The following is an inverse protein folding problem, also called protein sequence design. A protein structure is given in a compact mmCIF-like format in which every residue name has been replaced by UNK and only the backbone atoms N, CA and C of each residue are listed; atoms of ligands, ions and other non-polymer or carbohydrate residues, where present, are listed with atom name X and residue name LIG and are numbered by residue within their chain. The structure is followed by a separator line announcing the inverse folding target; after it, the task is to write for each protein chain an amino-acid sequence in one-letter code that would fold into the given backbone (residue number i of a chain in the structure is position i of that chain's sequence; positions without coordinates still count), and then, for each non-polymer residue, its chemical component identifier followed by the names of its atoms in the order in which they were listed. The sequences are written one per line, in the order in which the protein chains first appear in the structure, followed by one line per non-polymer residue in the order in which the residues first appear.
data_IF_507896872527
#
_entry.id   IF_507896872527
#
_cell.length_a   1.000
_cell.length_b   1.000
_cell.length_c   1.000
_cell.angle_alpha   90.00
_cell.angle_beta   90.00
_cell.angle_gamma   90.00
#
_symmetry.space_group_name_H-M   'P 1'
#
loop_
_entity.id
_entity.type
_entity.pdbx_description
1 polymer ?
#
# COMPACT_ATOMS: atom_id res chain seq x y z
N UNK A 1 -25.13 13.11 -21.09
CA UNK A 1 -25.95 12.35 -21.01
C UNK A 1 -26.20 11.73 -19.55
N UNK A 2 -27.02 12.32 -18.68
CA UNK A 2 -26.85 11.34 -17.58
C UNK A 2 -27.06 9.73 -17.34
N UNK A 3 -26.57 9.28 -16.78
CA UNK A 3 -26.53 7.48 -17.20
C UNK A 3 -27.13 7.38 -15.49
N UNK A 4 -27.40 7.79 -14.89
CA UNK A 4 -28.37 8.07 -13.32
C UNK A 4 -30.07 8.09 -14.09
N UNK A 5 -30.12 8.99 -14.67
CA UNK A 5 -31.80 9.46 -15.39
C UNK A 5 -32.29 8.89 -16.14
N UNK A 6 -31.28 8.19 -17.23
CA UNK A 6 -31.93 7.07 -18.04
C UNK A 6 -31.88 5.66 -17.58
N UNK A 7 -31.18 5.34 -16.46
CA UNK A 7 -31.24 4.28 -15.55
C UNK A 7 -32.52 4.13 -15.01
N UNK A 8 -32.92 5.11 -14.52
CA UNK A 8 -34.12 5.76 -13.86
C UNK A 8 -35.53 5.32 -14.60
N UNK A 9 -35.50 5.78 -15.91
CA UNK A 9 -36.46 5.82 -16.83
C UNK A 9 -36.94 4.72 -17.53
N UNK A 10 -35.49 3.91 -17.79
CA UNK A 10 -35.91 2.36 -18.45
C UNK A 10 -36.08 1.57 -17.09
N UNK A 11 -36.07 1.58 -15.31
CA UNK A 11 -36.81 0.90 -14.78
C UNK A 11 -38.33 1.37 -14.80
N UNK A 12 -38.70 2.50 -15.16
CA UNK A 12 -40.29 2.93 -15.47
C UNK A 12 -40.76 2.99 -16.52
N UNK A 13 -40.31 1.91 -17.40
CA UNK A 13 -40.84 2.03 -18.85
C UNK A 13 -41.69 1.07 -19.23
N UNK A 14 -43.08 0.98 -19.04
CA UNK A 14 -44.04 0.30 -19.86
C UNK A 14 -43.80 -0.53 -21.16
N UNK A 15 -43.86 -2.10 -20.95
CA UNK A 15 -43.79 -2.66 -22.04
C UNK A 15 -42.58 -3.65 -22.31
N UNK A 16 -41.53 -3.49 -21.29
CA UNK A 16 -39.99 -4.28 -21.57
C UNK A 16 -40.90 -4.83 -20.51
N UNK A 17 -40.20 -6.50 -20.68
CA UNK A 17 -39.70 -7.30 -19.72
C UNK A 17 -38.83 -6.68 -18.47
N UNK A 18 -38.74 -7.82 -17.25
CA UNK A 18 -37.73 -7.31 -16.26
C UNK A 18 -36.05 -7.93 -16.90
N UNK A 19 -36.18 -8.69 -18.21
CA UNK A 19 -34.48 -9.11 -18.50
C UNK A 19 -34.19 -8.30 -19.62
N UNK A 20 -35.36 -7.43 -20.53
CA UNK A 20 -35.13 -6.71 -21.11
C UNK A 20 -34.43 -5.66 -20.47
N UNK A 21 -35.35 -4.76 -19.74
CA UNK A 21 -34.74 -3.75 -18.72
C UNK A 21 -33.20 -3.90 -17.74
N UNK A 22 -33.18 -5.41 -17.94
CA UNK A 22 -32.01 -5.93 -16.80
C UNK A 22 -30.78 -5.45 -18.19
N UNK A 23 -30.81 -6.24 -18.98
CA UNK A 23 -29.84 -6.01 -20.31
C UNK A 23 -29.53 -4.79 -20.57
N UNK A 24 -30.44 -3.55 -20.69
CA UNK A 24 -30.27 -2.59 -20.82
C UNK A 24 -30.04 -1.70 -20.21
N UNK A 25 -29.53 -1.63 -18.30
CA UNK A 25 -29.16 -1.10 -17.43
C UNK A 25 -27.74 -1.66 -17.36
N UNK A 26 -27.20 -3.31 -17.76
CA UNK A 26 -25.72 -3.64 -18.20
C UNK A 26 -25.55 -2.63 -19.28
N UNK A 27 -25.84 -2.18 -20.42
CA UNK A 27 -25.48 -1.56 -21.65
C UNK A 27 -24.59 -0.24 -21.09
N UNK A 28 -25.83 0.28 -20.09
CA UNK A 28 -25.71 2.05 -19.46
C UNK A 28 -24.76 1.94 -18.38
N UNK A 29 -24.68 0.75 -17.72
CA UNK A 29 -23.38 0.56 -16.26
C UNK A 29 -22.21 0.72 -16.90
N UNK A 30 -22.10 0.03 -18.33
CA UNK A 30 -21.00 0.42 -19.22
C UNK A 30 -19.84 0.45 -18.57
N UNK A 31 -19.22 -1.06 -18.14
CA UNK A 31 -18.02 -1.42 -17.11
C UNK A 31 -18.41 -1.42 -15.44
N UNK A 32 -18.19 -2.81 -15.40
CA UNK A 32 -17.46 -3.17 -13.98
C UNK A 32 -16.90 -2.42 -13.13
N UNK A 33 -17.25 -1.93 -12.42
CA UNK A 33 -16.33 -1.07 -11.26
C UNK A 33 -15.35 -1.95 -10.17
N UNK A 34 -14.41 -2.13 -10.83
CA UNK A 34 -13.05 -3.23 -10.02
C UNK A 34 -12.57 -1.88 -9.14
N UNK A 35 -12.60 -2.67 -7.91
CA UNK A 35 -11.94 -1.70 -6.96
C UNK A 35 -11.42 -3.20 -5.81
N UNK A 36 -10.95 -2.98 -4.93
CA UNK A 36 -10.51 -3.42 -3.43
C UNK A 36 -11.24 -2.49 -2.27
N UNK A 37 -12.27 -3.56 -1.77
CA UNK A 37 -12.68 -2.33 -0.50
C UNK A 37 -12.17 -3.65 0.31
N UNK A 38 -11.63 -2.80 1.64
CA UNK A 38 -11.47 -3.31 2.92
C UNK A 38 -10.92 -2.10 3.62
N UNK A 39 -11.50 -2.45 5.18
CA UNK A 39 -11.60 -1.44 6.14
C UNK A 39 -10.21 -0.59 6.65
N UNK A 40 -10.82 0.21 6.50
CA UNK A 40 -9.35 1.26 7.21
C UNK A 40 -8.99 0.13 8.53
N UNK A 41 -8.07 0.04 9.06
CA UNK A 41 -6.73 -0.33 10.19
C UNK A 41 -6.12 0.24 10.35
N UNK A 42 -6.09 1.56 10.69
CA UNK A 42 -4.93 1.37 11.08
C UNK A 42 -3.38 1.13 11.86
N UNK A 43 -2.55 1.57 12.22
CA UNK A 43 -1.78 0.57 13.01
C UNK A 43 -1.28 1.50 14.16
N UNK A 44 -0.98 1.76 15.25
CA UNK A 44 -0.62 2.08 16.13
C UNK A 44 0.62 3.15 15.78
N UNK A 45 1.76 2.64 15.19
CA UNK A 45 2.86 3.16 14.67
C UNK A 45 2.89 4.29 13.65
N UNK A 46 1.69 4.09 12.94
CA UNK A 46 1.37 5.09 11.81
C UNK A 46 1.25 6.16 12.56
N UNK A 47 0.41 6.55 13.16
CA UNK A 47 -0.17 7.41 14.49
C UNK A 47 0.87 8.07 15.05
N UNK A 48 1.60 7.57 15.93
CA UNK A 48 2.60 7.86 16.23
C UNK A 48 4.14 8.39 15.56
N UNK A 49 3.88 8.34 13.96
CA UNK A 49 4.78 8.52 13.11
C UNK A 49 4.35 10.30 12.74
N UNK A 50 3.12 10.26 12.96
CA UNK A 50 2.28 11.60 12.78
C UNK A 50 3.17 12.67 13.40
N UNK A 51 3.51 12.57 14.81
CA UNK A 51 4.33 13.11 15.75
C UNK A 51 5.65 13.16 16.00
N UNK A 52 6.10 12.09 16.12
CA UNK A 52 7.39 11.29 16.39
C UNK A 52 7.97 11.14 15.07
N UNK A 53 9.27 11.59 15.20
CA UNK A 53 10.48 11.24 14.14
C UNK A 53 10.98 9.96 14.45
N UNK A 54 10.99 9.08 13.88
CA UNK A 54 11.94 7.96 14.31
C UNK A 54 13.75 8.13 13.81
N UNK A 55 14.79 8.12 14.50
CA UNK A 55 15.51 8.00 14.97
C UNK A 55 16.37 6.70 14.54
N UNK A 56 17.66 6.22 13.79
CA UNK A 56 18.78 5.51 14.04
C UNK A 56 19.46 5.75 14.95
N UNK A 57 19.76 4.82 16.28
CA UNK A 57 20.49 4.64 17.16
C UNK A 57 21.61 3.32 16.93
N UNK A 58 22.80 3.80 16.99
CA UNK A 58 24.10 2.96 16.79
C UNK A 58 23.88 1.67 17.74
N UNK A 59 23.69 0.53 17.78
CA UNK A 59 24.07 -0.78 18.60
C UNK A 59 25.07 -0.81 18.97
N UNK A 60 25.56 -0.59 20.24
CA UNK A 60 27.16 -0.66 20.75
C UNK A 60 27.23 -1.29 22.01
N UNK A 61 26.33 -2.40 22.01
CA UNK A 61 26.43 -3.49 23.05
C UNK A 61 27.30 -4.37 22.73
N UNK A 62 27.90 -5.60 23.71
CA UNK A 62 28.25 -6.46 23.99
C UNK A 62 27.76 -7.76 22.70
N UNK A 63 26.70 -7.43 22.72
CA UNK A 63 26.07 -8.82 21.54
C UNK A 63 26.55 -8.34 20.31
N UNK A 64 26.31 -7.68 19.54
CA UNK A 64 26.65 -6.43 18.34
C UNK A 64 28.45 -6.92 18.06
N UNK A 65 28.67 -7.31 16.92
CA UNK A 65 29.92 -6.86 17.03
C UNK A 65 29.95 -6.49 15.51
N UNK A 66 30.67 -5.46 14.86
CA UNK A 66 30.32 -5.15 13.39
C UNK A 66 31.26 -6.01 12.54
N UNK A 67 31.21 -6.18 11.35
CA UNK A 67 32.10 -7.65 10.35
C UNK A 67 32.68 -6.48 9.53
N UNK A 68 33.76 -6.20 10.05
CA UNK A 68 34.99 -5.17 9.24
C UNK A 68 35.61 -5.93 8.42
N UNK A 69 35.88 -5.38 7.17
CA UNK A 69 36.69 -5.71 6.11
C UNK A 69 37.75 -4.48 5.55
N UNK A 70 38.95 -4.62 5.92
CA UNK A 70 40.44 -4.17 5.18
C UNK A 70 40.05 -3.88 3.69
N UNK A 71 39.12 -4.29 3.01
CA UNK A 71 39.19 -4.44 1.72
C UNK A 71 38.45 -2.84 0.88
N UNK A 72 38.75 -1.94 0.56
CA UNK A 72 37.83 -0.65 0.42
C UNK A 72 36.98 -0.98 -0.60
N UNK A 73 36.83 -2.00 -1.62
CA UNK A 73 35.56 -2.35 -2.23
C UNK A 73 34.42 -3.27 -1.70
N UNK A 74 34.50 -3.85 -0.26
CA UNK A 74 33.43 -4.53 0.06
C UNK A 74 32.18 -3.44 0.41
N UNK A 75 31.24 -3.95 0.27
CA UNK A 75 29.86 -3.25 0.71
C UNK A 75 29.68 -2.61 2.08
N UNK A 76 28.81 -1.88 2.22
CA UNK A 76 28.49 -1.91 3.40
C UNK A 76 27.13 -2.41 3.42
N UNK A 77 26.37 -3.63 4.84
CA UNK A 77 25.67 -3.98 4.73
C UNK A 77 25.19 -3.38 6.07
N UNK A 78 23.87 -3.07 6.32
CA UNK A 78 22.95 -2.56 7.50
C UNK A 78 22.12 -3.54 7.99
N UNK A 79 21.95 -3.81 9.02
CA UNK A 79 20.87 -4.37 9.75
C UNK A 79 20.06 -3.24 11.44
N UNK A 80 19.15 -3.28 10.35
CA UNK A 80 17.84 -2.23 11.65
C UNK A 80 16.90 -2.95 12.43
N UNK A 81 17.34 -2.80 13.23
CA UNK A 81 15.78 -3.79 14.89
C UNK A 81 14.96 -2.36 15.10
N UNK A 82 13.66 -2.90 14.31
CA UNK A 82 12.59 -1.63 14.81
C UNK A 82 11.70 -2.43 14.20
N UNK A 83 10.44 -1.48 14.65
CA UNK A 83 9.69 -1.70 13.16
C UNK A 83 9.59 -0.96 12.04
N UNK A 84 9.28 -1.98 10.66
CA UNK A 84 9.00 -2.21 9.80
C UNK A 84 8.88 -1.12 9.33
N UNK A 85 7.91 0.25 9.33
CA UNK A 85 7.38 1.35 8.94
C UNK A 85 8.15 2.64 9.41
N UNK A 86 8.47 2.16 10.57
CA UNK A 86 9.33 3.39 11.05
C UNK A 86 10.94 3.43 10.81
N UNK A 87 11.76 1.97 10.33
CA UNK A 87 12.81 1.90 9.47
C UNK A 87 12.85 2.53 8.26
N UNK A 88 11.61 1.82 7.11
CA UNK A 88 11.19 2.17 5.81
C UNK A 88 11.75 4.10 6.02
N UNK A 89 10.65 4.73 6.87
CA UNK A 89 10.33 6.28 6.81
C UNK A 89 11.71 6.09 6.72
N UNK A 90 12.67 6.39 8.07
CA UNK A 90 13.77 6.62 7.87
C UNK A 90 15.13 6.47 6.82
N UNK A 91 14.76 5.65 5.97
CA UNK A 91 15.77 4.62 5.11
C UNK A 91 14.89 5.68 3.68
N UNK A 92 13.92 6.33 3.63
CA UNK A 92 13.47 6.81 2.54
C UNK A 92 14.04 8.34 2.58
N UNK A 93 14.15 8.84 3.14
CA UNK A 93 15.14 10.35 3.25
C UNK A 93 16.76 10.21 3.00
N UNK A 94 17.00 9.06 2.66
CA UNK A 94 18.55 8.72 2.31
C UNK A 94 18.65 7.50 0.93
N UNK A 95 17.55 6.60 1.22
CA UNK A 95 17.43 6.09 -0.21
C UNK A 95 16.49 5.87 -1.29
N UNK A 96 16.03 6.52 -1.11
CA UNK A 96 14.41 6.81 -2.11
C UNK A 96 15.84 7.14 -3.68
N UNK A 97 14.94 5.78 -4.46
CA UNK A 97 15.41 5.81 -5.79
C UNK A 97 16.40 5.00 -5.86
N UNK A 98 17.27 4.71 -4.44
CA UNK A 98 18.53 3.82 -4.58
C UNK A 98 18.02 2.13 -4.10
N UNK A 99 17.29 1.61 -4.28
CA UNK A 99 16.59 0.45 -3.78
C UNK A 99 16.44 -0.27 -5.31
N UNK A 100 17.33 -1.23 -5.99
CA UNK A 100 17.35 -2.15 -6.43
C UNK A 100 15.84 -3.51 -6.45
N UNK A 101 15.97 -3.85 -5.39
CA UNK A 101 15.52 -5.19 -4.82
C UNK A 101 14.30 -5.27 -4.11
N UNK A 102 13.50 -5.58 -3.58
CA UNK A 102 13.13 -6.11 -2.11
C UNK A 102 12.35 -7.30 -1.98
N UNK A 103 12.70 -7.72 -1.35
CA UNK A 103 12.31 -9.46 -0.88
C UNK A 103 11.70 -9.34 0.75
N UNK A 104 10.41 -9.71 0.74
CA UNK A 104 9.65 -9.44 1.81
C UNK A 104 9.08 -10.84 2.44
N UNK A 105 9.35 -11.80 3.30
CA UNK A 105 8.72 -12.45 3.96
C UNK A 105 7.43 -12.57 4.69
N UNK A 106 6.33 -12.31 4.41
CA UNK A 106 5.27 -12.04 5.27
C UNK A 106 4.47 -13.59 5.08
N UNK A 107 4.29 -13.86 6.95
CA UNK A 107 3.87 -15.24 7.23
C UNK A 107 2.05 -15.01 7.06
N UNK A 108 1.63 -16.06 6.23
CA UNK A 108 0.26 -16.16 6.08
C UNK A 108 -0.57 -16.52 7.35
#
# INVERSE_FOLDING_TARGET
MNKTELARKIQTLEGLSNEEKTALLELIRGHKKYGLVWEEKPEDIEERLREELPILVERNDSKVHPIISDNPAAPNHLIIEGDNLAALTELSYTHNGNIDVIYIGAAA
#
